data_IF_240004450649
#
_entry.id   IF_240004450649
#
_cell.length_a   1.000
_cell.length_b   1.000
_cell.length_c   1.000
_cell.angle_alpha   90.00
_cell.angle_beta   90.00
_cell.angle_gamma   90.00
#
_symmetry.space_group_name_H-M   'P 1'
#
loop_
_entity.id
_entity.type
_entity.pdbx_description
1 polymer ?
#
# COMPACT_ATOMS: atom_id res chain seq x y z
N UNK A 1 -13.51 -0.50 6.67
CA UNK A 1 -14.45 -0.64 5.24
C UNK A 1 -12.95 -0.50 4.19
N UNK A 2 -12.30 -1.59 3.88
CA UNK A 2 -11.27 -1.06 2.71
C UNK A 2 -11.77 -1.37 1.36
N UNK A 3 -12.24 -0.06 0.88
CA UNK A 3 -13.00 0.14 -0.69
C UNK A 3 -11.23 -0.43 -1.18
N UNK A 4 -11.65 -0.59 -2.48
CA UNK A 4 -10.81 -1.23 -3.07
C UNK A 4 -10.90 -0.10 -4.47
N UNK A 5 -10.55 1.05 -3.49
CA UNK A 5 -10.04 2.31 -4.20
C UNK A 5 -8.58 1.93 -5.04
N UNK A 6 -8.33 1.58 -6.27
CA UNK A 6 -7.47 0.84 -7.53
C UNK A 6 -7.75 0.20 -8.23
N UNK A 7 -8.70 -0.08 -9.25
CA UNK A 7 -8.54 -0.71 -10.04
C UNK A 7 -8.96 0.06 -11.26
N UNK A 8 -9.42 1.38 -10.69
CA UNK A 8 -10.09 1.80 -11.58
C UNK A 8 -9.42 3.10 -12.41
N UNK A 9 -8.39 3.46 -12.27
CA UNK A 9 -7.37 5.25 -12.95
C UNK A 9 -5.76 4.78 -13.03
N UNK A 10 -5.15 3.31 -13.17
CA UNK A 10 -3.95 3.46 -12.80
C UNK A 10 -3.70 4.62 -14.21
N UNK A 11 -2.72 5.37 -14.39
CA UNK A 11 -1.95 5.94 -14.95
C UNK A 11 -1.32 5.33 -16.36
N UNK A 12 -1.28 4.33 -16.30
CA UNK A 12 -0.41 3.39 -17.29
C UNK A 12 -1.63 2.08 -16.82
N UNK A 13 -2.46 2.27 -17.96
CA UNK A 13 -3.13 1.17 -18.51
C UNK A 13 -2.43 -0.33 -18.62
N UNK A 14 -3.07 -1.25 -17.83
CA UNK A 14 -2.73 -2.98 -17.69
C UNK A 14 -1.52 -2.41 -16.66
N UNK A 15 -1.39 -1.78 -15.70
CA UNK A 15 0.28 -1.97 -14.95
C UNK A 15 -0.20 -3.16 -13.83
N UNK A 16 -1.84 -2.94 -13.79
CA UNK A 16 -2.09 -3.45 -12.35
C UNK A 16 -1.81 -4.80 -12.02
N UNK A 17 -1.53 -6.03 -13.33
CA UNK A 17 -0.94 -7.20 -12.68
C UNK A 17 0.64 -6.77 -12.45
N UNK A 18 1.15 -6.13 -12.32
CA UNK A 18 2.53 -5.71 -12.06
C UNK A 18 2.53 -5.25 -10.85
N UNK A 19 1.55 -4.21 -10.50
CA UNK A 19 1.53 -3.41 -9.25
C UNK A 19 0.79 -4.03 -8.27
N UNK A 20 0.20 -5.45 -8.60
CA UNK A 20 -0.45 -6.45 -7.43
C UNK A 20 1.05 -7.29 -7.19
N UNK A 21 1.93 -7.49 -7.68
CA UNK A 21 2.57 -8.66 -7.79
C UNK A 21 3.75 -7.88 -6.60
N UNK A 22 4.16 -6.62 -7.14
CA UNK A 22 5.13 -5.56 -6.42
C UNK A 22 4.52 -5.42 -5.29
N UNK A 23 2.95 -5.11 -4.88
CA UNK A 23 2.43 -4.93 -3.37
C UNK A 23 2.39 -6.30 -2.81
N UNK A 24 2.57 -7.76 -3.55
CA UNK A 24 2.39 -8.49 -2.28
C UNK A 24 3.92 -8.92 -2.37
N UNK A 25 5.15 -8.82 -3.26
CA UNK A 25 6.50 -8.53 -2.93
C UNK A 25 7.19 -7.98 -1.68
N UNK A 26 6.44 -6.77 -1.75
CA UNK A 26 6.66 -5.22 -0.64
C UNK A 26 5.66 -5.97 1.11
N UNK A 27 4.81 -6.22 0.67
CA UNK A 27 3.69 -6.53 2.17
C UNK A 27 4.72 -7.89 2.65
N UNK A 28 5.23 -8.65 1.74
CA UNK A 28 6.59 -9.89 2.72
C UNK A 28 7.68 -9.33 3.34
N UNK A 29 8.09 -8.52 2.38
CA UNK A 29 9.45 -7.84 2.91
C UNK A 29 9.04 -7.13 4.37
N UNK A 30 8.41 -6.24 4.63
CA UNK A 30 7.72 -5.82 6.00
C UNK A 30 7.00 -6.43 6.65
N UNK A 31 6.85 -7.56 6.67
CA UNK A 31 6.59 -8.85 7.36
C UNK A 31 4.52 -8.68 7.81
N UNK A 32 4.00 -7.66 6.97
CA UNK A 32 2.73 -7.65 7.07
C UNK A 32 1.97 -8.97 7.04
N UNK A 33 2.37 -9.82 5.80
CA UNK A 33 1.96 -11.11 5.66
C UNK A 33 3.12 -12.11 5.84
N UNK A 34 3.12 -13.16 6.30
CA UNK A 34 4.26 -14.25 6.20
C UNK A 34 4.33 -15.28 4.79
N UNK A 35 5.81 -15.16 4.98
CA UNK A 35 6.41 -15.68 3.48
C UNK A 35 5.13 -17.24 2.94
N UNK A 36 4.47 -17.21 2.11
CA UNK A 36 3.97 -18.35 1.39
C UNK A 36 2.27 -18.25 1.80
N UNK A 37 2.16 -17.13 1.88
CA UNK A 37 0.51 -16.37 2.20
C UNK A 37 -0.09 -15.65 1.25
N UNK A 38 0.26 -15.96 0.00
CA UNK A 38 -0.08 -15.06 -1.15
C UNK A 38 -1.50 -14.86 -1.93
N UNK A 39 -2.17 -14.99 -0.73
CA UNK A 39 -4.10 -15.21 -1.39
C UNK A 39 -4.19 -14.09 -0.99
N UNK A 40 -4.82 -12.84 -1.87
CA UNK A 40 -5.88 -12.03 -1.81
C UNK A 40 -6.23 -12.08 -0.08
N UNK A 41 -7.49 -13.04 0.40
CA UNK A 41 -7.84 -13.58 1.64
C UNK A 41 -6.61 -13.20 2.50
N UNK A 42 -5.69 -13.75 2.29
CA UNK A 42 -4.25 -13.17 3.51
C UNK A 42 -3.73 -11.97 3.41
N UNK A 43 -3.65 -11.38 2.90
CA UNK A 43 -3.69 -10.12 2.48
C UNK A 43 -4.66 -9.29 3.21
N UNK A 44 -5.96 -9.16 2.97
CA UNK A 44 -6.86 -8.77 3.47
C UNK A 44 -7.15 -8.94 4.71
N UNK A 45 -6.80 -10.33 5.73
CA UNK A 45 -6.47 -10.17 6.59
C UNK A 45 -5.56 -9.47 7.72
N UNK A 46 -4.51 -9.70 7.10
CA UNK A 46 -3.08 -9.16 7.65
C UNK A 46 -3.33 -7.41 7.87
N UNK A 47 -3.87 -6.95 6.91
CA UNK A 47 -4.42 -5.63 6.84
C UNK A 47 -5.28 -5.32 7.87
N UNK A 48 -6.12 -5.98 8.31
CA UNK A 48 -7.55 -5.88 9.05
C UNK A 48 -6.73 -5.62 10.80
N UNK A 49 -5.78 -6.70 10.89
CA UNK A 49 -4.90 -7.16 11.82
C UNK A 49 -4.07 -5.50 12.29
N UNK A 50 -3.71 -5.34 11.46
CA UNK A 50 -2.59 -4.33 11.23
C UNK A 50 -3.06 -2.85 11.39
N UNK A 51 -4.79 -2.84 10.90
CA UNK A 51 -5.29 -1.63 11.60
C UNK A 51 -5.63 -1.61 12.96
N UNK A 52 -6.10 -2.71 13.39
CA UNK A 52 -6.35 -3.06 14.89
C UNK A 52 -5.44 -2.52 15.79
N UNK A 53 -3.82 -2.92 15.33
CA UNK A 53 -2.98 -2.82 15.88
C UNK A 53 -2.38 -0.95 15.90
N UNK A 54 -2.68 -0.73 14.50
CA UNK A 54 -2.25 0.78 14.58
C UNK A 54 -3.50 1.61 15.68
N UNK A 55 -4.09 1.00 15.70
CA UNK A 55 -5.64 1.64 16.35
C UNK A 55 -5.30 1.78 18.03
N UNK A 56 -4.57 0.25 18.20
CA UNK A 56 -4.48 0.47 19.74
C UNK A 56 -3.14 1.19 19.99
N UNK A 57 -2.24 1.52 19.52
CA UNK A 57 -1.17 2.22 19.38
C UNK A 57 -1.49 3.84 19.25
N UNK A 58 -2.78 4.24 18.97
CA UNK A 58 -3.37 5.71 18.38
C UNK A 58 -4.64 5.85 19.56
N UNK A 59 -5.14 4.88 20.39
CA UNK A 59 -5.46 4.85 21.56
C UNK A 59 -7.13 4.84 21.17
N UNK A 60 -7.34 4.25 19.66
CA UNK A 60 -8.84 4.33 18.67
C UNK A 60 -9.56 3.18 19.07
N UNK A 61 -9.13 2.35 19.48
CA UNK A 61 -9.32 0.78 19.60
C UNK A 61 -10.96 0.57 20.19
N UNK A 62 -10.49 1.41 21.13
CA UNK A 62 -11.73 1.24 22.22
C UNK A 62 -12.98 2.43 21.34
N UNK A 63 -12.80 3.33 20.58
CA UNK A 63 -13.84 4.12 20.11
C UNK A 63 -14.50 3.32 19.06
N UNK A 64 -13.16 2.37 18.25
CA UNK A 64 -13.81 1.36 16.47
C UNK A 64 -14.70 0.59 17.24
N UNK A 65 -14.34 0.04 18.76
CA UNK A 65 -15.25 -0.57 19.10
C UNK A 65 -16.55 -0.75 19.56
N UNK A 66 -16.94 0.79 20.07
CA UNK A 66 -18.22 1.07 20.28
C UNK A 66 -19.09 2.11 19.25
N UNK A 67 -18.23 2.59 18.19
CA UNK A 67 -19.07 3.01 17.31
C UNK A 67 -18.98 2.31 15.66
N UNK A 68 -17.62 1.15 15.77
CA UNK A 68 -17.54 0.52 14.14
C UNK A 68 -16.52 1.58 13.46
N UNK A 69 -16.07 1.09 12.60
CA UNK A 69 -15.55 1.62 11.59
C UNK A 69 -15.99 3.07 10.72
N UNK A 70 -17.26 2.70 10.46
CA UNK A 70 -18.54 3.05 9.76
C UNK A 70 -18.19 4.87 10.16
N UNK A 71 -18.41 4.85 11.73
CA UNK A 71 -18.66 5.73 12.26
C UNK A 71 -17.96 6.84 12.60
N UNK A 72 -16.20 6.32 12.47
CA UNK A 72 -15.04 6.94 12.54
C UNK A 72 -14.72 8.10 12.50
N UNK A 73 -14.57 9.40 12.73
CA UNK A 73 -13.91 10.41 12.05
C UNK A 73 -12.79 9.98 11.06
N UNK A 74 -13.34 11.11 9.92
CA UNK A 74 -11.93 10.88 8.66
C UNK A 74 -10.73 11.32 9.28
N UNK A 75 -10.40 11.76 10.22
CA UNK A 75 -8.82 11.76 10.77
C UNK A 75 -8.65 11.03 11.50
N UNK A 76 -9.32 10.19 12.31
CA UNK A 76 -9.06 8.85 13.06
C UNK A 76 -8.87 7.92 12.23
N UNK A 77 -9.50 8.10 11.00
CA UNK A 77 -9.85 6.80 9.92
C UNK A 77 -7.82 7.19 8.97
N UNK A 78 -7.86 8.43 9.08
CA UNK A 78 -6.93 8.91 7.94
C UNK A 78 -5.51 9.07 8.91
N UNK A 79 -5.27 8.59 9.89
CA UNK A 79 -4.17 8.64 10.87
C UNK A 79 -3.97 7.10 10.90
N UNK A 80 -4.64 6.21 11.20
CA UNK A 80 -5.12 4.65 10.93
C UNK A 80 -4.36 4.37 9.20
N UNK A 81 -5.04 4.68 8.88
CA UNK A 81 -4.71 4.27 6.92
C UNK A 81 -3.61 4.81 6.74
N UNK A 82 -2.82 6.52 7.22
CA UNK A 82 -1.58 7.03 7.31
C UNK A 82 -0.71 6.03 7.62
N UNK A 83 -0.27 5.61 8.48
CA UNK A 83 0.19 4.83 9.05
C UNK A 83 0.88 3.35 8.04
N UNK A 84 -0.50 2.95 7.99
CA UNK A 84 -0.70 1.33 7.22
C UNK A 84 0.08 1.39 6.09
N UNK A 85 -0.22 2.41 5.36
CA UNK A 85 -0.40 2.93 4.00
C UNK A 85 0.85 3.32 3.01
N UNK A 86 1.57 4.24 4.64
CA UNK A 86 2.99 4.82 4.73
C UNK A 86 4.46 3.44 4.60
N UNK A 87 3.82 2.73 5.09
CA UNK A 87 4.40 1.10 5.20
C UNK A 87 4.77 0.59 3.87
N UNK A 88 3.32 -0.14 3.62
CA UNK A 88 3.26 -0.39 2.16
C UNK A 88 3.48 0.19 1.03
N UNK A 89 1.99 1.28 1.20
CA UNK A 89 2.72 2.17 -0.42
C UNK A 89 4.03 3.03 -0.39
N UNK A 90 4.73 3.50 0.21
CA UNK A 90 5.55 4.27 0.94
C UNK A 90 6.68 3.16 0.01
N UNK A 91 6.95 2.23 0.53
CA UNK A 91 8.05 1.50 0.21
C UNK A 91 7.91 0.86 -1.19
N UNK A 92 6.59 0.88 -1.71
CA UNK A 92 5.88 0.41 -3.00
C UNK A 92 6.58 1.63 -4.38
N UNK A 93 6.29 2.55 -3.87
CA UNK A 93 6.64 4.32 -4.29
C UNK A 93 8.26 4.10 -4.05
N UNK A 94 8.93 3.94 -3.27
CA UNK A 94 10.34 4.10 -3.43
C UNK A 94 10.76 2.94 -4.03
N UNK A 95 10.22 1.51 -4.22
CA UNK A 95 10.64 0.67 -4.72
C UNK A 95 10.73 0.60 -6.39
N UNK A 96 9.38 1.69 -7.11
CA UNK A 96 9.13 1.89 -8.22
C UNK A 96 10.09 2.97 -8.84
N UNK A 97 10.43 3.99 -7.92
CA UNK A 97 11.59 5.27 -8.14
C UNK A 97 13.00 4.30 -8.25
N UNK A 98 13.14 3.38 -7.63
CA UNK A 98 14.63 3.09 -7.46
C UNK A 98 14.41 1.70 -8.64
N UNK A 99 13.53 1.30 -9.30
CA UNK A 99 13.57 0.70 -10.82
C UNK A 99 13.72 1.25 -11.51
N UNK A 100 13.36 2.84 -12.11
CA UNK A 100 12.87 3.93 -13.03
C UNK A 100 14.80 4.05 -12.82
N UNK A 101 15.05 4.70 -12.12
CA UNK A 101 16.66 4.70 -11.65
C UNK A 101 17.64 3.85 -12.85
N UNK A 102 17.05 2.88 -12.35
CA UNK A 102 18.23 1.43 -12.64
C UNK A 102 17.87 1.85 -14.32
N UNK A 103 17.04 1.62 -14.55
CA UNK A 103 16.66 1.46 -15.85
C UNK A 103 17.35 2.70 -17.28
N UNK A 104 16.93 3.70 -15.97
CA UNK A 104 17.24 4.82 -16.69
C UNK A 104 19.21 5.38 -16.78
N UNK A 105 19.47 4.53 -15.46
CA UNK A 105 21.33 4.61 -15.55
C UNK A 105 21.44 3.63 -16.64
N UNK A 106 20.96 2.18 -17.51
CA UNK A 106 21.28 1.87 -18.06
C UNK A 106 21.08 1.98 -19.49
N UNK A 107 19.38 2.61 -19.61
CA UNK A 107 19.91 3.37 -20.83
C UNK A 107 19.41 4.86 -20.80
N UNK A 108 20.67 5.45 -20.73
CA UNK A 108 20.68 7.34 -20.39
C UNK A 108 19.61 7.56 -21.91
N UNK A 109 18.89 8.60 -22.07
CA UNK A 109 17.49 9.20 -22.88
C UNK A 109 19.13 9.65 -23.90
N UNK A 110 18.64 8.63 -24.77
CA UNK A 110 19.40 9.02 -26.19
C UNK A 110 18.98 10.33 -26.15
N UNK A 111 19.53 11.50 -26.78
CA UNK A 111 19.25 13.03 -26.84
C UNK A 111 17.73 12.88 -27.07
N UNK A 112 16.87 13.79 -26.47
CA UNK A 112 15.93 14.43 -27.25
C UNK A 112 16.22 15.09 -28.29
N UNK A 113 15.03 16.32 -29.20
CA UNK A 113 15.62 16.93 -29.99
C UNK A 113 15.77 18.32 -29.41
N UNK A 114 17.45 18.26 -30.12
CA UNK A 114 18.31 19.57 -29.65
C UNK A 114 17.06 20.72 -30.28
N UNK A 115 16.13 21.78 -29.64
CA UNK A 115 15.60 22.86 -30.04
C UNK A 115 16.72 24.03 -29.08
#
# INVERSE_FOLDING_TARGET
MARRRGAGDLLVPGAQPGLDRLKMQVAQEIGLVPPGMTSPAAYDAALDRQKWEVAEELGLAGRIRQVGWGEMTTRDCGAIGGRLGGRLGGQMVRRMIALAEQQLAGNPPTTGPRW
#
